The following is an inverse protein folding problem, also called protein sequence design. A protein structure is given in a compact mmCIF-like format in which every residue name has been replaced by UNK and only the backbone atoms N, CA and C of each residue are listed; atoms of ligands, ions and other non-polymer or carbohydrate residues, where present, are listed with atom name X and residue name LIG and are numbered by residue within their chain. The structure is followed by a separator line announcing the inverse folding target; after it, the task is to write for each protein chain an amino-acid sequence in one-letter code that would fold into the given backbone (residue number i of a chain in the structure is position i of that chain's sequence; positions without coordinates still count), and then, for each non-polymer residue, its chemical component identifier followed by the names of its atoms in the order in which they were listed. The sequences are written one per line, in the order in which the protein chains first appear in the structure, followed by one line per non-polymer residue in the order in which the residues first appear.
data_IF_634048420215
#
_entry.id   IF_634048420215
#
_cell.length_a   1.000
_cell.length_b   1.000
_cell.length_c   1.000
_cell.angle_alpha   90.00
_cell.angle_beta   90.00
_cell.angle_gamma   90.00
#
_symmetry.space_group_name_H-M   'P 1'
#
loop_
_entity.id
_entity.type
_entity.pdbx_description
1 polymer ?
#
# COMPACT_ATOMS: atom_id res chain seq x y z
N UNK A 1 -17.42 -11.92 -4.97
CA UNK A 1 -16.24 -12.65 -4.39
C UNK A 1 -16.41 -14.05 -4.97
N UNK A 2 -15.39 -14.96 -5.00
CA UNK A 2 -15.62 -16.36 -5.64
C UNK A 2 -16.28 -16.88 -4.25
N UNK A 3 -16.78 -18.27 -4.07
CA UNK A 3 -17.31 -18.80 -2.66
C UNK A 3 -16.14 -19.20 -1.53
N UNK A 4 -15.07 -19.75 -2.36
CA UNK A 4 -13.82 -19.74 -1.31
C UNK A 4 -12.99 -18.70 -1.23
N UNK A 5 -12.94 -17.51 -1.59
CA UNK A 5 -12.28 -16.13 -1.48
C UNK A 5 -11.92 -16.24 0.15
N UNK A 6 -10.45 -16.20 -0.11
CA UNK A 6 -9.93 -15.42 1.38
C UNK A 6 -9.78 -14.07 1.58
N UNK A 7 -9.85 -13.47 2.59
CA UNK A 7 -9.27 -11.65 3.17
C UNK A 7 -8.06 -11.82 4.34
N UNK A 8 -6.96 -11.71 3.82
CA UNK A 8 -5.63 -11.65 4.40
C UNK A 8 -5.74 -10.72 5.67
N UNK A 9 -6.40 -9.52 4.30
CA UNK A 9 -6.53 -8.14 5.46
C UNK A 9 -8.00 -7.68 4.45
N UNK A 10 -8.70 -6.51 4.89
CA UNK A 10 -9.02 -5.76 4.48
C UNK A 10 -9.09 -4.35 5.20
N UNK A 11 -8.66 -3.40 4.66
CA UNK A 11 -8.57 -1.73 5.05
C UNK A 11 -9.52 -0.81 4.53
N UNK A 12 -10.40 -0.55 4.75
CA UNK A 12 -11.87 0.48 4.76
C UNK A 12 -11.22 1.55 5.26
N UNK A 13 -10.38 1.98 6.35
CA UNK A 13 -10.08 3.24 6.97
C UNK A 13 -11.41 3.94 8.02
N UNK A 14 -12.29 2.85 8.44
CA UNK A 14 -13.59 3.38 8.89
C UNK A 14 -13.09 3.32 10.27
N UNK A 15 -12.14 2.71 11.12
CA UNK A 15 -11.78 2.79 12.50
C UNK A 15 -10.48 4.17 13.10
N UNK A 16 -9.96 4.33 13.94
CA UNK A 16 -8.89 4.90 14.77
C UNK A 16 -8.11 4.15 14.49
N UNK A 17 -6.78 4.37 13.55
CA UNK A 17 -5.84 3.57 13.23
C UNK A 17 -6.10 2.70 11.58
N UNK A 18 -4.61 2.59 11.09
CA UNK A 18 -4.97 1.41 10.34
C UNK A 18 -3.75 0.82 10.12
N UNK A 19 -3.78 -0.62 9.15
CA UNK A 19 -2.87 -1.23 9.12
C UNK A 19 -2.09 -1.04 8.89
N UNK A 20 -1.43 0.02 7.96
CA UNK A 20 -0.05 0.81 7.83
C UNK A 20 0.38 1.49 8.79
N UNK A 21 1.35 1.13 9.81
CA UNK A 21 2.03 1.88 10.62
C UNK A 21 3.60 1.23 10.71
N UNK A 22 4.10 0.64 10.05
CA UNK A 22 5.73 0.35 9.38
C UNK A 22 6.32 1.09 8.66
N UNK A 23 6.57 2.48 9.29
CA UNK A 23 7.84 3.25 8.64
C UNK A 23 8.63 2.74 8.53
N UNK A 24 9.18 2.72 6.98
CA UNK A 24 10.22 2.24 6.05
C UNK A 24 10.95 3.27 6.14
N UNK A 25 10.56 4.53 5.88
CA UNK A 25 11.47 5.67 5.30
C UNK A 25 12.06 6.56 6.45
N UNK A 26 11.84 6.59 7.96
CA UNK A 26 12.46 6.83 8.62
C UNK A 26 11.67 7.93 9.43
N UNK A 27 10.98 8.85 8.83
CA UNK A 27 10.38 9.92 8.79
C UNK A 27 8.83 9.81 9.17
N UNK A 28 8.55 10.18 10.08
CA UNK A 28 7.43 10.35 11.44
C UNK A 28 6.21 11.23 11.10
N UNK A 29 6.78 12.22 10.05
CA UNK A 29 5.99 13.52 9.58
C UNK A 29 4.88 12.36 8.51
N UNK A 30 5.55 11.67 7.28
CA UNK A 30 5.20 11.00 6.81
C UNK A 30 3.98 9.67 6.88
N UNK A 31 2.87 9.44 6.88
CA UNK A 31 2.13 8.79 7.66
C UNK A 31 1.29 7.98 6.24
N UNK A 32 0.13 7.54 6.44
CA UNK A 32 -0.97 7.03 6.58
C UNK A 32 -2.16 7.08 7.14
N UNK A 33 -2.65 8.56 7.43
CA UNK A 33 -3.64 9.14 8.15
C UNK A 33 -4.95 8.53 7.39
N UNK A 34 -6.09 8.72 8.51
CA UNK A 34 -7.16 8.19 8.55
C UNK A 34 -7.92 9.86 8.21
N UNK A 35 -8.54 10.40 7.45
CA UNK A 35 -9.53 11.16 6.86
C UNK A 35 -10.86 11.16 6.33
N UNK A 36 -11.59 12.08 6.93
CA UNK A 36 -12.88 12.50 6.63
C UNK A 36 -12.96 13.27 5.33
N UNK A 37 -12.26 13.60 4.68
CA UNK A 37 -12.48 14.06 2.94
C UNK A 37 -11.63 13.42 2.19
N UNK A 38 -12.76 13.50 1.29
CA UNK A 38 -12.33 13.21 -0.24
C UNK A 38 -12.54 11.52 0.04
N UNK A 39 -13.63 11.07 0.71
CA UNK A 39 -14.00 9.67 1.00
C UNK A 39 -14.42 9.15 -0.27
N UNK A 40 -13.96 7.97 -0.74
CA UNK A 40 -14.64 6.78 -1.95
C UNK A 40 -16.25 6.30 -0.78
N UNK A 41 -16.15 5.50 0.08
CA UNK A 41 -17.33 5.77 1.10
C UNK A 41 -17.33 5.32 2.06
N UNK A 42 -18.34 5.45 3.22
CA UNK A 42 -18.45 5.33 4.52
C UNK A 42 -18.41 6.34 4.99
N UNK A 43 -17.25 6.67 6.04
CA UNK A 43 -16.92 7.84 6.49
C UNK A 43 -15.21 8.51 6.41
N UNK A 44 -14.14 7.40 6.54
CA UNK A 44 -12.94 7.52 6.27
C UNK A 44 -12.52 7.17 5.12
N UNK A 45 -11.27 7.20 4.59
CA UNK A 45 -10.73 7.09 3.53
C UNK A 45 -8.56 7.60 4.26
N UNK A 46 -7.54 6.57 3.86
CA UNK A 46 -6.47 6.69 4.12
C UNK A 46 -6.30 8.04 3.12
N UNK A 47 -5.28 8.63 4.07
CA UNK A 47 -4.61 9.66 3.18
C UNK A 47 -3.18 9.88 3.09
N UNK A 48 -2.33 9.74 2.25
CA UNK A 48 -0.68 10.48 2.69
C UNK A 48 -0.87 11.64 2.16
N UNK A 49 -0.02 12.37 2.60
CA UNK A 49 0.28 13.74 2.41
C UNK A 49 1.67 14.01 2.44
N UNK A 50 2.02 14.27 1.09
CA UNK A 50 3.44 14.60 1.17
C UNK A 50 3.83 16.21 0.75
N UNK A 51 4.76 16.82 1.32
CA UNK A 51 5.28 18.20 1.39
C UNK A 51 6.97 18.20 0.47
N UNK A 52 7.67 19.88 0.10
CA UNK A 52 8.66 19.67 -0.34
C UNK A 52 9.35 19.28 1.16
N UNK A 53 9.50 18.91 2.40
CA UNK A 53 9.92 19.21 3.75
C UNK A 53 10.01 17.66 3.68
N UNK A 54 8.18 16.99 3.50
CA UNK A 54 9.01 15.60 3.64
C UNK A 54 8.07 14.85 2.26
N UNK A 55 8.97 14.82 1.16
CA UNK A 55 8.64 14.70 -0.22
C UNK A 55 8.83 13.27 -0.81
N UNK A 56 8.67 12.40 -0.06
CA UNK A 56 9.08 10.87 -0.06
C UNK A 56 8.16 10.24 1.39
N UNK A 57 7.35 8.50 0.92
CA UNK A 57 7.00 7.91 1.72
C UNK A 57 7.64 6.66 1.31
N UNK A 58 7.63 6.00 2.60
CA UNK A 58 7.73 4.43 2.25
C UNK A 58 7.29 3.67 3.85
N UNK A 59 5.80 3.24 3.21
CA UNK A 59 5.17 2.49 4.70
C UNK A 59 4.74 1.09 4.01
N UNK A 60 4.57 0.17 5.33
CA UNK A 60 4.57 -1.18 5.49
C UNK A 60 3.09 -1.67 6.24
N UNK A 61 2.65 -2.64 5.65
CA UNK A 61 1.66 -2.90 6.80
C UNK A 61 1.80 -3.37 8.25
N UNK A 62 1.56 -3.55 9.45
CA UNK A 62 1.61 -3.72 10.32
C UNK A 62 3.09 -5.41 10.55
N UNK A 63 3.92 -4.94 11.21
CA UNK A 63 4.86 -6.14 11.49
C UNK A 63 4.87 -7.02 12.15
N UNK A 64 3.67 -7.01 13.18
CA UNK A 64 2.81 -8.15 13.97
C UNK A 64 2.05 -8.44 13.55
N UNK A 65 1.55 -8.11 12.02
CA UNK A 65 0.54 -8.49 11.03
C UNK A 65 1.06 -9.38 9.55
N UNK A 66 2.09 -10.16 9.70
CA UNK A 66 2.50 -10.76 8.80
C UNK A 66 1.14 -11.82 8.10
N UNK A 67 1.10 -11.96 6.80
CA UNK A 67 0.18 -12.32 5.90
C UNK A 67 0.89 -13.66 5.28
N UNK A 68 0.18 -14.89 5.68
CA UNK A 68 0.77 -15.89 4.60
C UNK A 68 0.45 -16.27 4.12
N UNK A 69 0.32 -16.58 2.55
CA UNK A 69 0.34 -16.75 1.73
C UNK A 69 0.72 -18.29 0.78
N UNK A 70 1.33 -19.16 1.49
CA UNK A 70 2.07 -19.89 0.88
C UNK A 70 1.01 -21.36 0.35
N UNK A 71 0.03 -21.55 1.10
CA UNK A 71 -1.24 -22.07 0.48
C UNK A 71 -2.29 -21.64 -1.08
N UNK A 72 -1.61 -20.60 -0.96
CA UNK A 72 -2.93 -19.90 -1.74
C UNK A 72 -2.48 -20.28 -3.45
N UNK A 73 -3.64 -20.60 -4.32
CA UNK A 73 -3.30 -20.37 -5.63
C UNK A 73 -3.33 -19.44 -6.44
N UNK A 74 -3.90 -18.14 -5.78
CA UNK A 74 -4.28 -16.76 -6.48
C UNK A 74 -4.21 -16.25 -5.21
N UNK A 75 -3.54 -15.52 -5.32
CA UNK A 75 -3.48 -13.79 -4.69
C UNK A 75 -3.78 -12.43 -5.69
N UNK A 76 -4.43 -11.25 -5.10
CA UNK A 76 -4.91 -10.62 -5.62
C UNK A 76 -4.68 -9.18 -4.34
N UNK A 77 -3.88 -8.17 -4.45
CA UNK A 77 -4.57 -6.77 -4.25
C UNK A 77 -5.45 -5.85 -4.59
N UNK A 78 -6.40 -5.44 -4.13
CA UNK A 78 -7.55 -5.00 -4.42
C UNK A 78 -7.00 -3.60 -3.89
N UNK A 79 -7.51 -2.41 -4.82
CA UNK A 79 -7.40 -0.94 -3.98
C UNK A 79 -8.51 -0.25 -4.89
N UNK A 80 -8.65 0.66 -4.05
CA UNK A 80 -9.28 2.06 -5.06
C UNK A 80 -8.83 3.45 -3.89
N UNK A 81 -8.30 3.75 -5.32
CA UNK A 81 -7.40 4.99 -4.98
C UNK A 81 -8.22 6.15 -5.80
N UNK A 82 -7.32 7.67 -5.63
CA UNK A 82 -7.77 9.05 -5.72
C UNK A 82 -6.15 9.61 -5.32
N UNK A 83 -5.16 9.80 -6.68
CA UNK A 83 -4.25 10.48 -6.00
C UNK A 83 -3.88 11.64 -6.91
N UNK A 84 -2.35 12.47 -6.96
CA UNK A 84 -2.28 13.42 -7.32
C UNK A 84 -0.57 13.61 -8.15
N UNK A 85 0.17 12.45 -7.42
CA UNK A 85 1.41 11.61 -7.80
C UNK A 85 1.50 10.22 -8.34
N UNK A 86 2.73 9.77 -8.48
CA UNK A 86 2.69 8.48 -8.91
C UNK A 86 2.69 7.96 -7.54
N UNK A 87 2.13 6.35 -7.56
CA UNK A 87 2.53 5.65 -5.85
C UNK A 87 2.47 4.35 -6.61
N UNK A 88 3.53 3.59 -6.39
CA UNK A 88 3.73 2.30 -6.04
C UNK A 88 3.38 1.10 -4.99
N UNK A 89 3.00 0.22 -5.30
CA UNK A 89 2.70 -0.93 -4.19
C UNK A 89 3.94 -2.08 -4.55
N UNK A 90 4.28 -2.47 -3.78
CA UNK A 90 5.13 -4.05 -3.76
C UNK A 90 4.66 -4.76 -2.34
N UNK A 91 5.59 -5.97 -2.04
CA UNK A 91 5.29 -6.33 -1.18
C UNK A 91 6.99 -6.54 -0.29
N UNK A 92 6.86 -6.98 1.34
CA UNK A 92 7.98 -7.32 1.58
C UNK A 92 7.95 -8.76 2.14
N UNK A 93 8.91 -9.91 1.90
CA UNK A 93 9.16 -10.81 1.85
C UNK A 93 9.67 -11.64 3.57
N UNK A 94 9.58 -11.91 4.13
CA UNK A 94 9.93 -12.26 5.47
C UNK A 94 10.27 -13.58 5.84
N UNK A 95 11.71 -13.81 6.18
CA UNK A 95 11.70 -15.18 6.22
C UNK A 95 12.72 -15.25 8.01
N UNK A 96 12.95 -16.60 8.04
CA UNK A 96 13.53 -17.34 9.11
C UNK A 96 15.11 -16.35 9.26
N UNK A 97 15.86 -16.19 8.29
CA UNK A 97 16.88 -15.72 8.19
C UNK A 97 17.35 -14.68 6.56
N UNK A 98 18.12 -13.96 7.24
CA UNK A 98 18.10 -12.42 5.98
C UNK A 98 17.71 -11.09 6.56
N UNK A 99 17.87 -10.04 5.92
CA UNK A 99 16.88 -8.75 6.23
C UNK A 99 16.04 -8.63 4.86
N UNK A 100 14.71 -8.76 5.07
CA UNK A 100 13.88 -8.21 4.25
C UNK A 100 14.16 -7.01 3.40
N UNK A 101 13.94 -7.14 2.11
CA UNK A 101 14.19 -6.15 1.15
C UNK A 101 12.92 -5.83 0.10
N UNK A 102 12.07 -4.64 0.28
CA UNK A 102 10.76 -4.52 -0.28
C UNK A 102 10.67 -4.83 -1.87
N UNK A 103 10.15 -5.24 -2.56
CA UNK A 103 10.07 -5.14 -3.93
C UNK A 103 8.88 -4.51 -4.39
N UNK A 104 9.49 -3.64 -5.07
CA UNK A 104 8.24 -2.99 -5.91
C UNK A 104 8.10 -3.08 -7.29
N UNK A 105 6.69 -3.36 -7.35
CA UNK A 105 5.71 -3.90 -8.37
C UNK A 105 5.24 -3.74 -9.51
N UNK A 106 3.80 -2.93 -8.80
CA UNK A 106 3.24 -2.26 -9.38
C UNK A 106 2.54 -0.22 -9.15
N UNK A 107 2.60 0.01 -10.04
CA UNK A 107 2.27 1.80 -10.29
C UNK A 107 0.73 1.97 -10.95
N UNK A 108 0.45 2.99 -10.03
CA UNK A 108 -0.91 3.94 -10.72
C UNK A 108 0.04 5.60 -10.41
N UNK A 109 -1.11 6.04 -11.77
CA UNK A 109 -0.53 6.93 -12.29
C UNK A 109 -1.67 8.39 -11.34
N UNK A 110 -1.26 9.19 -11.55
CA UNK A 110 -2.24 10.80 -11.56
C UNK A 110 -3.49 10.66 -11.70
N UNK A 111 -4.42 10.36 -10.77
CA UNK A 111 -5.89 10.57 -11.22
C UNK A 111 -6.76 11.32 -10.40
N UNK A 112 -7.56 12.28 -10.82
CA UNK A 112 -8.76 13.54 -9.86
C UNK A 112 -9.46 12.85 -9.08
N UNK A 113 -10.46 11.44 -10.11
CA UNK A 113 -11.19 10.75 -9.63
C UNK A 113 -10.83 9.49 -8.68
N UNK A 114 -11.41 8.90 -8.17
CA UNK A 114 -11.68 7.81 -7.86
C UNK A 114 -11.54 6.72 -8.70
N UNK A 115 -10.48 5.09 -8.64
CA UNK A 115 -10.33 4.75 -9.50
C UNK A 115 -9.89 3.11 -8.70
N UNK A 116 -10.06 2.00 -9.12
CA UNK A 116 -10.25 1.00 -8.86
C UNK A 116 -8.89 0.02 -9.68
N UNK A 117 -7.96 -0.61 -9.02
CA UNK A 117 -7.20 -1.41 -9.51
C UNK A 117 -6.78 -2.64 -8.97
N UNK A 118 -6.57 -3.81 -9.68
CA UNK A 118 -6.18 -5.32 -9.29
C UNK A 118 -4.43 -5.86 -9.37
N UNK A 119 -4.34 -5.34 -8.38
CA UNK A 119 -2.57 -6.47 -9.08
C UNK A 119 -2.63 -7.41 -8.57
N UNK A 120 -2.04 -8.34 -10.09
CA UNK A 120 -1.63 -10.16 -9.66
C UNK A 120 -0.72 -10.12 -8.83
N UNK A 121 -0.46 -10.47 -8.21
CA UNK A 121 0.37 -11.25 -7.03
C UNK A 121 0.83 -12.78 -6.82
N UNK A 122 -0.61 -13.73 -8.08
CA UNK A 122 -0.09 -15.09 -8.09
C UNK A 122 1.62 -15.08 -8.10
N UNK A 123 1.96 -14.64 -9.19
CA UNK A 123 3.30 -15.35 -9.51
C UNK A 123 4.37 -14.82 -8.58
N UNK A 124 4.05 -13.70 -7.82
CA UNK A 124 4.97 -13.71 -6.83
C UNK A 124 5.32 -14.97 -5.72
N UNK A 125 3.61 -14.78 -5.05
CA UNK A 125 3.82 -16.04 -3.95
C UNK A 125 3.94 -17.06 -4.48
N UNK A 126 3.98 -17.79 -5.75
CA UNK A 126 3.91 -19.11 -5.95
C UNK A 126 5.74 -19.12 -6.58
N UNK A 127 6.32 -18.25 -6.93
CA UNK A 127 7.84 -18.22 -7.29
C UNK A 127 9.07 -18.08 -5.78
N UNK A 128 8.27 -17.06 -4.92
CA UNK A 128 9.29 -17.04 -3.74
C UNK A 128 8.53 -17.81 -2.59
N UNK A 129 8.90 -18.21 -1.25
CA UNK A 129 9.00 -18.86 -0.04
C UNK A 129 9.34 -17.72 0.83
N UNK A 130 8.50 -17.13 1.52
CA UNK A 130 8.87 -16.59 2.57
C UNK A 130 8.11 -17.49 3.86
N UNK A 131 8.72 -17.85 4.66
CA UNK A 131 9.06 -18.47 6.03
C UNK A 131 8.04 -17.87 7.20
N UNK A 132 7.84 -16.66 7.05
CA UNK A 132 7.35 -15.76 8.05
C UNK A 132 6.26 -15.48 7.62
N UNK A 133 5.57 -15.30 6.00
CA UNK A 133 4.32 -14.40 5.33
C UNK A 133 5.51 -12.97 4.87
N UNK A 134 4.15 -12.57 4.79
CA UNK A 134 4.60 -11.12 3.65
C UNK A 134 3.93 -9.98 4.16
N UNK A 135 4.44 -8.87 4.01
CA UNK A 135 3.87 -7.60 4.09
C UNK A 135 3.20 -6.79 2.83
N UNK A 136 2.37 -5.38 2.82
CA UNK A 136 2.30 -4.73 1.63
C UNK A 136 2.82 -3.75 2.06
N UNK A 137 3.66 -3.32 0.77
CA UNK A 137 4.61 -1.92 1.09
C UNK A 137 3.85 -1.11 -0.07
N UNK A 138 3.94 0.50 0.28
CA UNK A 138 3.41 1.98 -0.36
C UNK A 138 4.63 2.54 -0.09
N UNK A 139 4.68 3.41 -1.68
CA UNK A 139 5.84 4.37 -1.67
C UNK A 139 4.80 4.92 -2.61
N UNK A 140 5.86 6.41 -2.50
CA UNK A 140 5.79 7.59 -3.42
C UNK A 140 6.15 8.75 -3.13
N UNK A 141 6.62 9.47 -4.09
CA UNK A 141 7.78 10.78 -4.08
C UNK A 141 6.85 12.30 -4.86
N UNK A 142 7.07 13.06 -4.03
CA UNK A 142 7.10 14.29 -5.42
C UNK A 142 7.91 14.13 -6.41
N UNK A 143 7.19 14.47 -7.94
CA UNK A 143 7.78 14.56 -8.83
C UNK A 143 8.86 15.48 -9.07
N UNK A 144 10.07 14.72 -9.76
CA UNK A 144 11.21 15.65 -9.74
C UNK A 144 11.14 16.09 -11.22
N UNK A 145 11.80 17.49 -11.89
CA UNK A 145 11.74 18.17 -12.61
C UNK A 145 12.80 19.06 -13.12
N UNK A 146 14.02 18.25 -13.62
CA UNK A 146 15.42 19.66 -13.64
C UNK A 146 15.88 19.33 -12.59
N UNK A 147 15.81 17.98 -11.62
CA UNK A 147 16.94 18.08 -10.36
C UNK A 147 16.17 18.41 -8.98
N UNK A 148 14.86 19.04 -9.11
CA UNK A 148 14.24 20.00 -7.95
C UNK A 148 12.60 19.26 -8.32
N UNK A 149 12.67 19.16 -6.76
CA UNK A 149 10.79 19.03 -6.85
C UNK A 149 10.20 19.70 -7.02
N UNK A 150 9.16 19.65 -8.01
CA UNK A 150 8.33 19.88 -8.89
C UNK A 150 7.02 20.54 -8.89
N UNK A 151 6.52 19.75 -7.58
CA UNK A 151 5.51 20.50 -7.01
C UNK A 151 5.83 20.96 -5.46
N UNK A 152 4.77 21.62 -4.75
CA UNK A 152 4.93 22.20 -3.50
C UNK A 152 4.32 20.83 -2.50
N UNK A 153 3.45 20.32 -2.67
CA UNK A 153 2.94 19.08 -2.44
C UNK A 153 2.28 18.23 -3.29
N UNK A 154 1.48 17.15 -2.64
CA UNK A 154 0.33 15.93 -3.20
C UNK A 154 0.28 15.55 -2.08
N UNK A 155 -1.35 14.43 -2.31
CA UNK A 155 -2.35 14.03 -1.61
C UNK A 155 -2.54 12.85 -2.40
N UNK A 156 -2.05 11.46 -2.07
CA UNK A 156 -3.02 10.31 -2.06
C UNK A 156 -3.96 10.00 -1.08
N UNK A 157 -4.75 9.50 -1.59
CA UNK A 157 -6.42 8.79 -1.65
C UNK A 157 -6.61 7.62 -1.42
N UNK A 158 -6.45 6.78 -0.67
CA UNK A 158 -6.61 5.04 -0.31
C UNK A 158 -7.77 4.57 0.63
N UNK A 159 -8.28 3.89 -0.41
CA UNK A 159 -10.04 3.27 0.44
C UNK A 159 -9.69 1.93 0.05
N UNK A 160 -10.31 1.02 0.83
CA UNK A 160 -10.66 -0.39 0.49
C UNK A 160 -9.92 -1.40 -0.20
N UNK A 161 -8.63 -1.24 0.50
CA UNK A 161 -7.20 -1.88 0.30
C UNK A 161 -7.76 -3.45 1.07
N UNK A 162 -7.58 -4.81 -0.26
CA UNK A 162 -7.67 -5.68 0.23
C UNK A 162 -6.85 -7.01 -0.26
N UNK A 163 -6.46 -7.59 0.55
CA UNK A 163 -5.75 -8.66 -0.04
C UNK A 163 -6.18 -10.11 -0.39
N UNK A 164 -6.71 -10.55 -1.76
CA UNK A 164 -7.41 -11.65 -1.44
C UNK A 164 -6.46 -12.83 -2.42
N UNK A 165 -7.40 -14.03 -1.72
CA UNK A 165 -6.61 -15.04 -2.15
C UNK A 165 -7.65 -16.21 -1.96
N UNK A 166 -7.20 -17.21 -2.96
CA UNK A 166 -7.81 -18.08 -3.04
C UNK A 166 -7.16 -19.64 -3.47
#
# INVERSE_FOLDING_TARGET
YRDDAKFAFIEDFEFTGNIFDDDRDGNDATFVDTTTVEVFEGNGSGRIHLTKDDPFIEVATDLDQLFDLNDAGRAYLEVNYKTDIDVIFGYIGHNISGSPIPEFVFGVNPKDSWNKIYFNLTDIILTTNFDKGYQIVITAGLPIAGGEIAVEEGDIYLDNIKLVYF
#
